data_IF_478125191923
#
_entry.id   IF_478125191923
#
_cell.length_a   1.000
_cell.length_b   1.000
_cell.length_c   1.000
_cell.angle_alpha   90.00
_cell.angle_beta   90.00
_cell.angle_gamma   90.00
#
_symmetry.space_group_name_H-M   'P 1'
#
loop_
_entity.id
_entity.type
_entity.pdbx_description
1 polymer ?
#
# COMPACT_ATOMS: atom_id res chain seq x y z
N UNK A 1 -5.99 16.60 -6.59
CA UNK A 1 -4.44 15.86 -5.59
C UNK A 1 -4.62 14.77 -5.40
N UNK A 2 -3.38 14.56 -5.80
CA UNK A 2 -3.33 12.67 -5.23
C UNK A 2 -2.74 12.53 -3.97
N UNK A 3 -3.25 11.67 -3.16
CA UNK A 3 -2.91 11.18 -1.63
C UNK A 3 -2.19 10.56 -1.83
N UNK A 4 -1.57 10.26 -0.72
CA UNK A 4 -0.85 9.18 -0.56
C UNK A 4 -1.89 7.74 0.47
N UNK A 5 -1.93 6.75 -0.16
CA UNK A 5 -2.46 5.86 1.07
C UNK A 5 -1.30 4.89 0.92
N UNK A 6 -1.56 4.39 2.43
CA UNK A 6 -1.12 2.83 3.34
C UNK A 6 -1.95 1.90 2.47
N UNK A 7 -1.55 0.78 2.05
CA UNK A 7 -2.69 -0.50 1.73
C UNK A 7 -1.60 -1.62 2.51
N UNK A 8 -2.48 -2.44 3.80
CA UNK A 8 -1.73 -3.04 4.41
C UNK A 8 -2.49 -4.40 4.71
N UNK A 9 -1.34 -5.52 4.49
CA UNK A 9 -2.34 -7.00 3.95
C UNK A 9 -1.66 -8.16 5.67
N UNK A 10 -2.90 -8.82 5.13
CA UNK A 10 -2.49 -10.19 5.61
C UNK A 10 -2.79 -11.74 4.60
N UNK A 11 -2.27 -12.32 4.26
CA UNK A 11 -2.43 -13.01 3.03
C UNK A 11 -2.14 -14.89 3.73
N UNK A 12 -3.65 -15.05 3.55
CA UNK A 12 -4.23 -16.30 4.40
C UNK A 12 -3.88 -17.63 3.10
N UNK A 13 -2.90 -18.61 3.33
CA UNK A 13 -3.15 -19.49 2.41
C UNK A 13 -1.14 -20.22 2.10
N UNK A 14 -1.14 -21.68 1.84
CA UNK A 14 -0.13 -22.10 0.65
C UNK A 14 0.10 -21.50 -0.61
N UNK A 15 -0.58 -20.74 -0.91
CA UNK A 15 -0.50 -20.24 -2.21
C UNK A 15 -0.77 -18.62 -2.45
N UNK A 16 -0.13 -17.91 -1.76
CA UNK A 16 0.01 -16.54 -1.34
C UNK A 16 0.29 -15.85 -2.82
N UNK A 17 -0.89 -15.78 -3.84
CA UNK A 17 -1.04 -14.89 -4.79
C UNK A 17 -0.40 -13.39 -4.97
N UNK A 18 1.00 -13.48 -4.70
CA UNK A 18 1.16 -11.97 -4.37
C UNK A 18 1.75 -10.88 -5.35
N UNK A 19 1.96 -11.71 -6.67
CA UNK A 19 2.15 -11.77 -7.86
C UNK A 19 0.81 -10.75 -8.09
N UNK A 20 -0.49 -11.09 -8.18
CA UNK A 20 -1.52 -10.67 -9.07
C UNK A 20 -1.81 -9.03 -8.18
N UNK A 21 -2.00 -9.12 -6.58
CA UNK A 21 -2.03 -7.99 -5.74
C UNK A 21 -0.96 -7.18 -5.92
N UNK A 22 0.42 -7.50 -5.92
CA UNK A 22 1.50 -6.54 -6.07
C UNK A 22 1.42 -5.65 -7.19
N UNK A 23 1.08 -6.39 -8.49
CA UNK A 23 1.08 -6.38 -10.32
C UNK A 23 -0.10 -4.94 -9.83
N UNK A 24 -1.55 -5.26 -8.86
CA UNK A 24 -2.56 -4.29 -9.04
C UNK A 24 -2.36 -3.16 -8.19
N UNK A 25 -1.11 -3.25 -7.40
CA UNK A 25 -0.85 -1.90 -6.67
C UNK A 25 0.01 -1.30 -7.48
N UNK A 26 1.24 -2.07 -8.48
CA UNK A 26 1.98 -1.07 -9.13
C UNK A 26 1.58 -0.54 -10.27
N UNK A 27 0.46 -1.01 -10.47
CA UNK A 27 -0.88 -0.37 -11.64
C UNK A 27 -0.93 1.23 -11.09
N UNK A 28 -1.04 1.40 -9.83
CA UNK A 28 -1.26 2.81 -9.53
C UNK A 28 -0.23 4.21 -10.03
N UNK A 29 0.97 3.19 -10.38
CA UNK A 29 2.28 3.76 -11.17
C UNK A 29 3.07 4.66 -9.96
N UNK A 30 2.59 4.81 -8.91
CA UNK A 30 3.60 5.80 -8.27
C UNK A 30 3.72 5.11 -7.00
N UNK A 31 4.16 4.00 -6.02
CA UNK A 31 4.46 3.22 -5.34
C UNK A 31 5.58 2.99 -4.42
N UNK A 32 5.42 2.38 -3.49
CA UNK A 32 6.88 2.20 -2.14
C UNK A 32 6.25 0.89 -1.64
N UNK A 33 7.23 0.03 -1.46
CA UNK A 33 6.90 -1.24 -0.80
C UNK A 33 8.41 -1.30 -0.04
N UNK A 34 8.69 -1.35 1.14
CA UNK A 34 9.98 -1.84 1.66
C UNK A 34 9.21 -2.42 3.11
N UNK A 35 8.36 -2.84 3.27
CA UNK A 35 8.05 -3.43 4.47
C UNK A 35 7.16 -4.92 3.82
N UNK A 36 7.29 -5.96 4.07
CA UNK A 36 6.56 -7.34 3.36
C UNK A 36 5.25 -7.30 2.90
N UNK A 37 4.61 -6.76 4.12
CA UNK A 37 3.18 -6.83 3.68
C UNK A 37 2.38 -4.74 4.03
N UNK A 38 2.70 -4.15 3.58
CA UNK A 38 2.91 -2.44 3.66
C UNK A 38 3.52 -1.99 2.23
N UNK A 39 2.24 -1.66 1.84
CA UNK A 39 2.46 -0.74 0.64
C UNK A 39 2.13 0.75 0.62
N UNK A 40 2.71 1.75 -0.01
CA UNK A 40 2.10 3.23 -0.08
C UNK A 40 2.08 3.52 -1.39
N UNK A 41 0.78 4.35 -2.34
CA UNK A 41 0.53 4.77 -3.55
C UNK A 41 0.42 6.27 -3.44
N UNK A 42 0.62 6.05 -4.46
CA UNK A 42 -0.52 7.92 -4.70
C UNK A 42 -1.90 7.60 -5.35
N UNK A 43 -2.90 8.41 -5.38
CA UNK A 43 -4.07 8.24 -6.02
C UNK A 43 -5.25 9.59 -5.91
N UNK A 44 -6.03 8.94 -6.75
CA UNK A 44 -6.81 10.64 -6.73
C UNK A 44 -8.30 9.80 -6.30
N UNK A 45 -8.11 8.19 -6.62
CA UNK A 45 -9.00 7.52 -5.87
C UNK A 45 -9.30 7.61 -4.85
N UNK A 46 -10.81 7.32 -3.63
CA UNK A 46 -10.79 7.05 -2.55
C UNK A 46 -10.40 5.61 -2.18
N UNK A 47 -10.02 5.50 -0.97
CA UNK A 47 -10.15 4.00 -0.21
C UNK A 47 -10.61 3.51 0.08
N UNK A 48 -11.95 3.05 -0.59
CA UNK A 48 -12.77 2.31 -0.65
C UNK A 48 -12.92 2.41 -2.47
N UNK A 49 -12.77 3.13 -3.20
CA UNK A 49 -12.26 2.03 -4.42
C UNK A 49 -11.25 1.84 -4.83
N UNK A 50 -10.02 1.80 -3.85
CA UNK A 50 -8.69 1.48 -3.88
C UNK A 50 -9.00 -0.17 -3.46
N UNK A 51 -9.67 -0.30 -2.23
CA UNK A 51 -9.77 -1.27 -1.62
C UNK A 51 -10.68 -2.59 -2.84
N UNK A 52 -11.89 -1.64 -3.01
CA UNK A 52 -12.79 -2.38 -4.08
C UNK A 52 -11.64 -2.94 -4.88
N UNK A 53 -11.27 -2.57 -5.31
CA UNK A 53 -10.29 -2.91 -7.39
C UNK A 53 -8.88 -4.04 -6.08
N UNK A 54 -8.10 -3.63 -5.21
CA UNK A 54 -7.63 -4.45 -4.64
C UNK A 54 -8.01 -6.04 -4.08
N UNK A 55 -9.18 -5.90 -3.66
CA UNK A 55 -10.78 -7.03 -3.32
C UNK A 55 -10.45 -8.13 -4.42
N UNK A 56 -10.12 -7.70 -5.80
CA UNK A 56 -10.39 -8.54 -7.31
C UNK A 56 -9.08 -9.36 -7.28
N UNK A 57 -8.12 -9.36 -6.00
CA UNK A 57 -6.71 -9.82 -5.95
C UNK A 57 -6.61 -10.86 -5.18
N UNK A 58 -7.56 -10.76 -4.30
CA UNK A 58 -7.28 -11.38 -2.82
C UNK A 58 -8.32 -12.53 -2.72
N UNK A 59 -8.07 -13.50 -1.73
CA UNK A 59 -9.11 -14.67 -1.20
C UNK A 59 -10.31 -14.10 0.08
N UNK A 60 -11.41 -14.85 -0.08
CA UNK A 60 -12.41 -14.34 0.85
C UNK A 60 -11.62 -14.46 2.42
N UNK A 61 -10.89 -15.09 2.45
CA UNK A 61 -10.43 -14.81 4.33
C UNK A 61 -8.89 -14.33 4.35
N UNK A 62 -8.34 -13.52 3.34
CA UNK A 62 -7.71 -12.95 3.08
C UNK A 62 -8.10 -11.30 4.37
N UNK A 63 -6.84 -10.46 4.72
CA UNK A 63 -6.85 -9.41 4.85
C UNK A 63 -6.40 -8.28 4.57
N UNK A 64 -7.45 -7.21 4.56
CA UNK A 64 -6.45 -6.01 3.81
C UNK A 64 -7.13 -4.77 4.52
N UNK A 65 -6.38 -3.61 4.48
CA UNK A 65 -6.89 -2.47 4.97
C UNK A 65 -6.26 -1.22 3.81
N UNK A 66 -6.78 -0.40 4.04
CA UNK A 66 -6.56 1.39 3.21
C UNK A 66 -7.13 2.51 3.44
N UNK A 67 -5.78 3.19 4.08
CA UNK A 67 -6.22 4.32 4.48
C UNK A 67 -5.56 5.60 4.33
N UNK A 68 -6.23 6.67 4.17
CA UNK A 68 -5.05 7.85 3.64
C UNK A 68 -3.80 8.36 4.68
N UNK A 69 -2.62 8.22 4.11
CA UNK A 69 -1.70 8.64 5.22
C UNK A 69 -1.76 10.26 4.90
N UNK A 70 -1.75 10.72 6.82
CA UNK A 70 -1.69 12.36 6.92
C UNK A 70 -0.12 12.44 7.36
N UNK A 71 -0.46 13.86 7.94
CA UNK A 71 1.58 14.39 8.72
C UNK A 71 1.90 13.63 10.23
N UNK A 72 1.06 12.96 10.70
CA UNK A 72 1.24 12.57 11.82
C UNK A 72 2.01 11.21 11.81
N UNK A 73 3.29 10.80 11.54
CA UNK A 73 3.50 9.42 10.96
C UNK A 73 4.58 9.60 11.89
N UNK A 74 5.30 8.03 12.09
CA UNK A 74 6.61 8.00 12.45
C UNK A 74 7.80 6.77 11.93
N UNK A 75 9.19 6.61 12.03
CA UNK A 75 9.59 5.63 11.72
C UNK A 75 10.92 4.94 12.01
N UNK A 76 11.43 4.03 12.32
CA UNK A 76 12.74 3.18 12.66
C UNK A 76 13.05 2.20 12.22
N UNK A 77 14.17 2.24 11.80
CA UNK A 77 14.91 0.95 11.24
C UNK A 77 15.05 1.19 9.62
N UNK A 78 14.75 2.38 8.53
CA UNK A 78 14.89 2.88 7.54
C UNK A 78 16.35 3.63 7.21
N UNK A 79 16.65 3.03 5.86
CA UNK A 79 17.37 3.85 5.41
C UNK A 79 17.36 5.31 4.54
N UNK A 80 18.44 5.82 4.58
CA UNK A 80 18.53 7.17 4.32
C UNK A 80 17.18 7.65 3.16
N UNK A 81 17.71 7.14 2.43
CA UNK A 81 16.99 6.93 1.00
C UNK A 81 15.53 6.45 1.24
N UNK A 82 15.23 5.60 1.83
CA UNK A 82 14.06 4.89 2.96
C UNK A 82 13.29 6.31 4.02
N UNK A 83 13.98 6.74 4.30
CA UNK A 83 13.27 8.16 4.54
C UNK A 83 12.78 9.52 4.18
N UNK A 84 14.01 9.48 3.39
CA UNK A 84 13.91 10.91 2.16
C UNK A 84 12.80 10.93 1.67
N UNK A 85 12.66 9.60 1.15
CA UNK A 85 11.08 8.94 0.20
C UNK A 85 9.49 9.25 1.43
N UNK A 86 9.87 8.72 1.80
CA UNK A 86 8.57 8.64 2.91
C UNK A 86 8.09 10.59 3.61
N UNK A 87 9.24 11.37 3.84
CA UNK A 87 9.30 12.75 4.23
C UNK A 87 8.74 13.49 2.71
N UNK A 88 9.00 12.99 1.64
CA UNK A 88 8.92 13.68 0.55
C UNK A 88 7.32 13.49 -0.58
N UNK A 89 6.96 12.34 0.35
CA UNK A 89 5.41 11.89 -0.05
C UNK A 89 4.50 11.74 0.92
N UNK A 90 4.17 12.05 2.21
CA UNK A 90 3.43 11.73 3.39
C UNK A 90 3.36 13.35 3.40
N UNK A 91 2.04 13.59 3.54
CA UNK A 91 1.64 15.20 3.69
C UNK A 91 0.26 14.96 3.97
#
# INVERSE_FOLDING_TARGET
MKNTYCISYDLIGPDQDYDGLHEAIKSYGYWWHHLDSTWFIKSDKKASEILKHLSEFIDDDDKIIVFSVGNSWWSKGFTKRGLDWLHKNFK
#
